data_IF_139138377665
#
_entry.id   IF_139138377665
#
_cell.length_a   1.000
_cell.length_b   1.000
_cell.length_c   1.000
_cell.angle_alpha   90.00
_cell.angle_beta   90.00
_cell.angle_gamma   90.00
#
_symmetry.space_group_name_H-M   'P 1'
#
loop_
_entity.id
_entity.type
_entity.pdbx_description
1 polymer ?
#
# COMPACT_ATOMS: atom_id res chain seq x y z
N UNK A 1 13.15 29.32 -12.78
CA UNK A 1 12.80 29.12 -14.12
C UNK A 1 11.87 27.79 -14.30
N UNK A 2 10.63 27.92 -14.82
CA UNK A 2 9.90 26.85 -14.86
C UNK A 2 10.29 25.49 -15.33
N UNK A 3 9.66 24.55 -14.53
CA UNK A 3 10.58 23.25 -14.57
C UNK A 3 9.72 22.00 -15.88
N UNK A 4 10.32 21.88 -17.24
CA UNK A 4 9.46 21.29 -17.44
C UNK A 4 8.91 19.59 -17.21
N UNK A 5 7.73 19.29 -17.48
CA UNK A 5 7.22 17.97 -16.95
C UNK A 5 6.31 17.21 -17.86
N UNK A 6 6.59 16.12 -18.03
CA UNK A 6 5.39 15.10 -18.48
C UNK A 6 4.08 14.67 -17.62
N UNK A 7 3.23 14.63 -18.03
CA UNK A 7 2.18 14.60 -16.16
C UNK A 7 1.24 13.63 -17.19
N UNK A 8 1.12 12.62 -16.38
CA UNK A 8 -0.55 11.78 -16.77
C UNK A 8 -1.30 12.34 -16.18
N UNK A 9 -2.21 13.01 -17.04
CA UNK A 9 -3.70 13.61 -16.83
C UNK A 9 -5.23 12.61 -16.86
N UNK A 10 -5.69 12.52 -15.84
CA UNK A 10 -7.47 12.07 -15.97
C UNK A 10 -8.35 13.22 -16.67
N UNK A 11 -8.97 13.13 -17.23
CA UNK A 11 -9.93 14.28 -17.98
C UNK A 11 -11.22 14.38 -17.14
N UNK A 12 -11.82 15.16 -17.71
CA UNK A 12 -13.58 15.05 -16.81
C UNK A 12 -14.05 13.80 -17.16
N UNK A 13 -14.34 14.04 -18.57
CA UNK A 13 -14.95 12.64 -19.48
C UNK A 13 -14.09 11.02 -19.12
N UNK A 14 -14.89 10.11 -19.31
CA UNK A 14 -14.51 8.75 -19.04
C UNK A 14 -13.64 8.48 -20.12
N UNK A 15 -12.87 9.17 -20.53
CA UNK A 15 -11.67 9.10 -21.92
C UNK A 15 -10.51 8.31 -21.08
N UNK A 16 -9.26 7.80 -22.28
CA UNK A 16 -8.43 7.48 -21.49
C UNK A 16 -7.69 8.39 -20.79
N UNK A 17 -6.45 7.89 -19.99
CA UNK A 17 -5.56 8.83 -19.46
C UNK A 17 -4.78 9.66 -20.49
N UNK A 18 -4.05 11.02 -20.43
CA UNK A 18 -3.07 11.58 -21.35
C UNK A 18 -2.42 11.43 -20.83
N UNK A 19 -0.90 11.61 -21.81
CA UNK A 19 0.46 12.53 -20.75
C UNK A 19 0.20 13.71 -21.88
N UNK A 20 0.59 14.80 -21.04
CA UNK A 20 0.97 16.19 -21.16
C UNK A 20 2.17 16.76 -20.75
N UNK A 21 2.56 17.44 -22.03
CA UNK A 21 3.78 18.35 -21.66
C UNK A 21 3.06 19.16 -21.16
N UNK A 22 3.50 19.87 -19.97
CA UNK A 22 3.65 21.03 -19.19
C UNK A 22 4.61 21.74 -18.35
N UNK A 23 4.59 22.94 -17.93
CA UNK A 23 5.37 23.83 -17.02
C UNK A 23 5.05 23.90 -15.82
N UNK A 24 5.83 23.13 -14.52
CA UNK A 24 5.28 23.03 -13.40
C UNK A 24 5.79 24.65 -12.62
N UNK A 25 4.99 24.92 -12.15
CA UNK A 25 5.34 26.56 -11.66
C UNK A 25 6.61 26.30 -10.88
N UNK A 26 6.89 27.30 -10.10
CA UNK A 26 8.19 27.97 -9.16
C UNK A 26 7.28 27.32 -7.93
N UNK A 27 8.37 26.31 -6.85
CA UNK A 27 7.93 25.75 -5.66
C UNK A 27 7.15 26.96 -4.89
N UNK A 28 6.37 27.24 -3.86
CA UNK A 28 5.65 27.59 -2.52
C UNK A 28 6.54 27.37 -1.74
N UNK A 29 6.82 27.95 -0.73
CA UNK A 29 7.12 27.96 0.28
C UNK A 29 7.51 26.66 0.85
N UNK A 30 6.99 25.85 1.14
CA UNK A 30 6.81 24.46 1.48
C UNK A 30 6.64 23.72 0.55
N UNK A 31 6.79 24.04 -0.60
CA UNK A 31 6.99 22.90 -2.01
C UNK A 31 8.07 22.27 -2.34
N UNK A 32 8.64 21.10 -2.72
CA UNK A 32 9.70 20.39 -3.35
C UNK A 32 9.25 20.24 -4.61
N UNK A 33 10.05 20.59 -5.75
CA UNK A 33 10.39 20.11 -6.94
C UNK A 33 11.04 18.66 -7.09
N UNK A 34 10.70 17.89 -7.46
CA UNK A 34 11.34 16.37 -7.52
C UNK A 34 11.38 15.37 -8.88
N UNK A 35 12.39 15.39 -9.81
CA UNK A 35 12.81 14.80 -10.89
C UNK A 35 12.58 13.25 -10.96
N UNK A 36 11.66 12.33 -10.99
CA UNK A 36 11.29 10.73 -10.66
C UNK A 36 12.36 9.64 -11.59
N UNK A 37 12.78 9.03 -10.86
CA UNK A 37 13.21 8.02 -11.34
C UNK A 37 12.21 6.93 -11.64
N UNK A 38 11.52 6.64 -11.01
CA UNK A 38 10.09 5.54 -11.65
C UNK A 38 9.12 6.10 -10.00
N UNK A 39 7.67 5.36 -10.68
CA UNK A 39 6.57 6.07 -9.90
C UNK A 39 5.63 4.68 -9.78
N UNK A 40 5.38 4.16 -8.66
CA UNK A 40 4.40 3.12 -8.65
C UNK A 40 3.28 3.08 -8.96
N UNK A 41 2.64 1.95 -9.84
CA UNK A 41 0.84 2.01 -10.35
C UNK A 41 0.54 0.85 -9.52
N UNK A 42 -0.76 1.60 -8.23
CA UNK A 42 -1.87 0.95 -7.27
C UNK A 42 -3.03 1.02 -8.11
N UNK A 43 -3.16 0.07 -7.35
CA UNK A 43 -4.84 -0.03 -7.35
C UNK A 43 -6.07 0.82 -6.88
N UNK A 44 -5.81 1.90 -5.75
CA UNK A 44 -6.00 3.26 -4.84
C UNK A 44 -6.13 4.12 -6.16
N UNK A 45 -5.46 4.58 -7.50
CA UNK A 45 -5.82 4.76 -8.31
C UNK A 45 -6.82 4.35 -9.62
N UNK A 46 -7.28 3.07 -9.53
CA UNK A 46 -8.34 2.43 -10.20
C UNK A 46 -9.86 3.18 -9.75
N UNK A 47 -9.60 3.18 -7.94
CA UNK A 47 -11.12 3.86 -7.44
C UNK A 47 -11.00 5.36 -7.68
N UNK A 48 -9.69 6.04 -7.58
CA UNK A 48 -9.66 7.30 -8.39
C UNK A 48 -10.30 8.04 -9.40
N UNK A 49 -10.45 6.76 -10.62
CA UNK A 49 -10.46 6.88 -11.86
C UNK A 49 -12.14 6.83 -12.13
N UNK A 50 -12.79 5.83 -11.11
CA UNK A 50 -14.05 5.98 -11.39
C UNK A 50 -14.80 6.57 -10.28
N UNK A 51 -14.12 7.43 -9.92
CA UNK A 51 -15.15 9.00 -8.85
C UNK A 51 -15.29 9.69 -9.56
N UNK A 52 -16.53 10.55 -9.47
CA UNK A 52 -17.04 11.61 -9.87
C UNK A 52 -16.58 12.33 -9.97
N UNK A 53 -15.82 13.26 -10.96
CA UNK A 53 -15.02 14.26 -11.26
C UNK A 53 -15.45 15.58 -11.76
N UNK A 54 -15.17 16.98 -11.44
CA UNK A 54 -15.65 18.17 -12.01
C UNK A 54 -14.39 18.93 -12.92
N UNK A 55 -13.21 18.45 -12.35
CA UNK A 55 -12.40 19.36 -13.00
C UNK A 55 -11.34 17.78 -13.41
N UNK A 56 -10.05 17.98 -14.18
CA UNK A 56 -9.08 16.99 -14.86
C UNK A 56 -8.51 16.76 -13.56
N UNK A 57 -7.55 15.64 -12.98
CA UNK A 57 -6.88 15.08 -12.15
C UNK A 57 -5.56 14.44 -12.79
N UNK A 58 -4.67 14.99 -11.87
CA UNK A 58 -3.12 14.02 -11.79
C UNK A 58 -3.36 12.97 -10.62
N UNK A 59 -2.35 12.06 -11.23
CA UNK A 59 -2.68 10.48 -10.35
C UNK A 59 -0.93 10.29 -9.61
N UNK A 60 -0.99 9.75 -8.70
CA UNK A 60 0.12 8.88 -8.70
C UNK A 60 0.32 9.15 -7.32
N UNK A 61 1.41 8.14 -6.31
CA UNK A 61 1.33 8.78 -5.28
C UNK A 61 2.22 8.14 -3.90
N UNK A 62 3.26 7.47 -5.07
CA UNK A 62 4.33 6.73 -4.48
C UNK A 62 5.95 6.60 -5.43
N UNK A 63 6.88 7.23 -5.21
CA UNK A 63 8.12 7.29 -6.33
C UNK A 63 9.12 7.37 -5.63
N UNK A 64 10.26 6.98 -6.21
CA UNK A 64 11.44 7.84 -5.63
C UNK A 64 12.38 8.91 -7.35
N UNK A 65 12.87 9.78 -6.28
CA UNK A 65 13.81 11.19 -7.35
C UNK A 65 14.58 11.38 -6.80
N UNK A 66 15.28 12.66 -7.80
CA UNK A 66 16.13 13.81 -6.90
C UNK A 66 15.25 14.75 -6.80
N UNK A 67 16.03 16.17 -5.64
CA UNK A 67 15.34 16.81 -5.89
C UNK A 67 16.10 18.21 -6.03
N UNK A 68 15.05 18.83 -7.55
CA UNK A 68 15.37 19.76 -8.18
C UNK A 68 15.53 21.09 -7.61
N UNK A 69 14.34 21.91 -7.01
CA UNK A 69 14.25 23.05 -6.41
C UNK A 69 13.58 23.00 -5.18
N UNK A 70 13.85 23.48 -3.86
CA UNK A 70 12.94 23.65 -2.90
C UNK A 70 12.13 25.11 -2.63
N UNK A 71 11.78 25.05 -2.02
CA UNK A 71 10.92 26.32 -1.01
C UNK A 71 11.61 27.13 0.08
N UNK A 72 11.24 28.45 0.30
CA UNK A 72 12.38 28.99 1.23
C UNK A 72 11.92 28.67 2.86
N UNK A 73 10.67 27.41 3.05
CA UNK A 73 10.39 27.43 4.25
C UNK A 73 11.17 25.68 4.52
N UNK A 74 11.57 25.21 3.34
CA UNK A 74 11.53 24.05 3.33
C UNK A 74 13.19 23.45 4.25
N UNK A 75 13.37 22.56 4.93
CA UNK A 75 14.74 22.60 5.93
C UNK A 75 15.35 21.37 6.27
N UNK A 76 14.51 20.10 5.67
CA UNK A 76 14.94 18.82 5.76
C UNK A 76 15.39 18.58 4.39
N UNK A 77 15.39 18.67 3.28
CA UNK A 77 15.56 18.09 2.10
C UNK A 77 16.28 19.90 1.47
N UNK A 78 17.37 19.04 0.59
CA UNK A 78 17.97 20.40 -1.02
C UNK A 78 18.02 19.61 -1.79
N UNK A 79 18.61 20.69 -2.93
CA UNK A 79 18.41 20.10 -4.35
C UNK A 79 19.61 19.15 -4.31
N UNK A 80 19.58 18.16 -4.86
CA UNK A 80 20.12 16.87 -5.19
C UNK A 80 20.01 16.08 -4.12
N UNK A 81 19.07 15.99 -3.44
CA UNK A 81 18.87 15.06 -2.77
C UNK A 81 18.24 13.54 -3.09
N UNK A 82 18.43 12.79 -2.61
CA UNK A 82 17.79 11.50 -3.28
C UNK A 82 16.54 11.54 -2.19
N UNK A 83 15.04 11.24 -2.70
CA UNK A 83 13.89 11.28 -1.66
C UNK A 83 13.10 10.62 -2.74
N UNK A 84 12.06 9.64 -1.44
CA UNK A 84 10.86 9.15 -2.13
C UNK A 84 9.98 10.15 -1.50
N UNK A 85 8.96 10.26 -2.55
CA UNK A 85 7.41 11.11 -2.58
C UNK A 85 6.66 9.71 -1.77
N UNK A 86 5.53 10.53 -1.35
CA UNK A 86 4.81 9.68 -0.48
C UNK A 86 3.05 10.32 -0.06
N UNK A 87 2.22 9.69 -0.10
CA UNK A 87 1.00 9.96 0.20
C UNK A 87 0.36 10.40 2.20
N UNK A 88 1.47 9.54 2.87
CA UNK A 88 1.33 9.70 4.53
C UNK A 88 2.24 10.67 4.92
N UNK A 89 2.26 12.18 5.33
CA UNK A 89 2.94 13.06 5.89
C UNK A 89 4.06 12.05 6.57
N UNK A 90 5.17 12.80 5.79
CA UNK A 90 6.38 11.56 6.81
C UNK A 90 6.38 11.89 8.33
N UNK A 91 6.24 12.73 8.77
CA UNK A 91 5.82 12.25 10.52
C UNK A 91 4.58 13.29 11.34
N UNK A 92 3.96 12.87 12.20
CA UNK A 92 3.49 13.17 13.23
C UNK A 92 3.30 14.84 13.27
N UNK A 93 4.97 15.43 13.65
CA UNK A 93 5.14 16.89 13.44
C UNK A 93 5.08 17.58 12.03
N UNK A 94 5.43 16.94 10.80
CA UNK A 94 4.99 17.64 9.32
C UNK A 94 3.54 17.88 9.19
N UNK A 95 2.46 17.29 9.99
CA UNK A 95 1.32 17.15 9.80
C UNK A 95 0.19 17.67 10.02
N UNK A 96 0.78 19.36 10.99
CA UNK A 96 0.28 20.19 11.23
C UNK A 96 -0.51 21.25 10.77
N UNK A 97 0.12 21.32 9.29
CA UNK A 97 -0.23 21.97 8.48
C UNK A 97 -0.85 20.86 7.09
N UNK A 98 -2.44 21.59 6.99
CA UNK A 98 -3.05 21.12 5.53
C UNK A 98 -2.39 21.41 4.18
N UNK A 99 -1.52 21.01 3.60
CA UNK A 99 -1.15 21.25 2.39
C UNK A 99 -2.01 21.77 1.32
N UNK A 100 -1.85 22.76 0.57
CA UNK A 100 -2.53 23.06 -0.85
C UNK A 100 -2.56 21.56 -2.17
N UNK A 101 -3.70 21.20 -2.59
CA UNK A 101 -3.35 20.25 -3.05
C UNK A 101 -2.43 21.12 -4.46
N UNK A 102 -1.84 20.19 -5.22
CA UNK A 102 -1.34 20.66 -6.28
C UNK A 102 -1.84 21.15 -7.58
N UNK A 103 -1.88 22.51 -7.90
CA UNK A 103 -2.71 23.01 -9.32
C UNK A 103 -2.12 22.81 -10.50
N UNK A 104 -2.17 22.36 -11.36
CA UNK A 104 -1.45 22.97 -12.50
C UNK A 104 -2.43 23.44 -13.68
N UNK A 105 -1.81 23.79 -14.61
CA UNK A 105 -2.31 24.93 -15.67
C UNK A 105 -2.04 23.55 -16.67
N UNK A 106 -3.31 23.32 -17.18
CA UNK A 106 -3.17 22.46 -19.00
C UNK A 106 -2.76 23.47 -20.01
N UNK A 107 -2.25 22.89 -20.97
CA UNK A 107 -2.20 23.74 -22.60
C UNK A 107 -3.10 24.28 -22.60
N UNK A 108 -4.67 23.81 -22.58
CA UNK A 108 -5.87 24.29 -23.37
C UNK A 108 -6.57 25.32 -22.21
N UNK A 109 -5.79 25.75 -21.44
CA UNK A 109 -6.21 26.78 -19.93
C UNK A 109 -6.93 26.21 -19.32
N UNK A 110 -7.54 24.84 -18.69
CA UNK A 110 -7.92 24.07 -17.96
C UNK A 110 -7.14 24.35 -16.51
N UNK A 111 -7.87 23.31 -15.77
CA UNK A 111 -6.55 23.57 -14.19
C UNK A 111 -6.68 21.51 -13.98
N UNK A 112 -5.91 21.41 -13.73
CA UNK A 112 -5.98 19.74 -13.21
C UNK A 112 -5.65 19.96 -11.91
N UNK A 113 -6.24 19.04 -11.06
CA UNK A 113 -5.83 19.14 -9.15
C UNK A 113 -5.25 17.88 -8.74
N UNK A 114 -4.35 17.61 -7.44
CA UNK A 114 -4.23 16.15 -7.19
C UNK A 114 -5.12 16.31 -5.94
N UNK A 115 -5.13 15.30 -5.44
CA UNK A 115 -5.48 14.67 -3.84
C UNK A 115 -4.43 15.30 -2.93
N UNK A 116 -3.67 15.45 -3.16
CA UNK A 116 -2.40 15.35 -2.19
C UNK A 116 -1.10 15.64 -2.80
N UNK A 117 -0.63 14.32 -3.70
CA UNK A 117 0.67 14.50 -4.88
C UNK A 117 0.54 13.68 -5.49
N UNK A 118 1.17 13.91 -6.77
CA UNK A 118 0.92 13.25 -7.91
C UNK A 118 2.38 12.94 -8.61
N UNK A 119 2.57 11.67 -8.56
CA UNK A 119 3.75 10.82 -8.71
C UNK A 119 3.72 10.04 -9.96
N UNK A 120 2.83 9.89 -11.15
CA UNK A 120 2.36 9.64 -12.71
C UNK A 120 2.92 10.95 -13.64
N UNK A 121 4.39 10.97 -13.46
CA UNK A 121 5.34 12.37 -14.33
C UNK A 121 6.56 12.23 -14.04
N UNK A 122 7.56 12.55 -15.11
CA UNK A 122 8.71 12.52 -15.05
C UNK A 122 9.11 13.43 -13.61
N UNK A 123 8.43 14.39 -13.53
CA UNK A 123 8.67 15.74 -12.53
C UNK A 123 7.59 16.17 -12.03
N UNK A 124 7.78 16.09 -10.57
CA UNK A 124 6.35 16.50 -9.81
C UNK A 124 6.59 17.36 -8.63
N UNK A 125 5.64 18.11 -8.13
CA UNK A 125 5.87 19.13 -7.36
C UNK A 125 4.92 18.82 -6.20
N UNK A 126 5.71 18.42 -4.67
CA UNK A 126 4.97 18.03 -4.05
C UNK A 126 5.01 18.88 -2.52
N UNK A 127 4.01 18.96 -1.20
CA UNK A 127 4.67 19.91 -0.45
C UNK A 127 5.34 18.76 0.36
N UNK A 128 6.41 19.49 1.21
CA UNK A 128 7.58 19.02 1.68
C UNK A 128 6.73 18.02 2.92
N UNK A 129 6.11 18.03 3.47
CA UNK A 129 5.13 17.03 4.18
C UNK A 129 5.51 15.31 3.61
N UNK A 130 5.41 15.61 2.52
CA UNK A 130 5.05 13.84 1.81
C UNK A 130 6.80 13.72 0.91
N UNK A 131 7.52 14.39 1.50
CA UNK A 131 8.65 14.09 0.97
C UNK A 131 9.50 13.67 1.91
N UNK A 132 10.22 12.44 2.05
CA UNK A 132 11.15 11.87 2.83
C UNK A 132 12.98 11.82 2.02
N UNK A 133 13.16 12.30 2.99
CA UNK A 133 15.10 12.16 2.49
C UNK A 133 15.36 10.82 2.60
N UNK A 134 16.59 10.00 1.61
CA UNK A 134 17.05 8.84 1.46
C UNK A 134 18.37 8.99 1.04
N UNK A 135 18.97 7.70 1.59
CA UNK A 135 20.19 7.75 1.26
C UNK A 135 20.02 7.84 -0.49
N UNK A 136 21.41 7.92 -0.72
CA UNK A 136 21.56 8.43 -2.35
C UNK A 136 21.97 7.15 -3.05
N UNK A 137 22.62 6.10 -2.06
CA UNK A 137 22.82 5.05 -3.01
C UNK A 137 21.94 3.93 -2.70
N UNK A 138 20.68 4.45 -2.48
CA UNK A 138 19.62 2.78 -3.27
C UNK A 138 19.34 2.62 -4.71
N UNK A 139 18.70 1.74 -4.59
CA UNK A 139 18.48 1.51 -6.03
C UNK A 139 17.22 2.12 -6.08
N UNK A 140 17.13 2.95 -7.78
CA UNK A 140 16.43 3.93 -7.81
C UNK A 140 14.84 3.52 -7.93
N UNK A 141 14.54 2.58 -8.97
CA UNK A 141 13.08 2.23 -9.85
C UNK A 141 12.53 1.12 -8.60
N UNK A 142 13.10 0.22 -8.04
CA UNK A 142 12.49 -0.55 -7.38
C UNK A 142 11.91 -0.19 -5.86
N UNK A 143 12.41 0.69 -5.64
CA UNK A 143 12.62 1.22 -4.14
C UNK A 143 11.41 2.45 -4.14
N UNK A 144 10.75 2.80 -5.65
CA UNK A 144 9.59 3.22 -6.03
C UNK A 144 8.45 2.90 -5.08
N UNK A 145 8.07 1.72 -5.04
CA UNK A 145 7.30 0.76 -4.33
C UNK A 145 6.78 0.82 -2.71
N UNK A 146 7.90 1.48 -1.97
CA UNK A 146 7.82 1.30 -1.07
C UNK A 146 7.23 2.74 -0.32
N UNK A 147 7.00 3.97 -0.70
CA UNK A 147 6.18 4.85 -0.27
C UNK A 147 4.78 4.81 -0.45
N UNK A 148 3.88 4.06 -0.90
CA UNK A 148 2.80 2.91 -0.58
C UNK A 148 2.40 1.10 -0.22
N UNK A 149 3.25 0.63 -1.51
CA UNK A 149 2.46 -0.74 -1.15
C UNK A 149 3.29 -1.65 0.01
N UNK A 150 4.90 -1.28 -0.01
CA UNK A 150 5.51 -1.70 1.24
C UNK A 150 4.99 -1.20 2.68
N UNK A 151 4.78 -0.02 2.77
CA UNK A 151 5.05 0.72 4.02
C UNK A 151 3.16 0.31 4.36
N UNK A 152 2.30 -0.22 3.89
CA UNK A 152 1.14 -0.08 3.46
C UNK A 152 1.05 -1.50 4.36
N UNK A 153 1.31 -2.47 3.73
CA UNK A 153 1.65 -4.14 4.08
C UNK A 153 2.24 -4.26 5.27
N UNK A 154 3.77 -4.17 4.88
CA UNK A 154 4.60 -4.20 6.33
C UNK A 154 4.22 -3.58 7.44
N UNK A 155 3.78 -2.72 7.09
CA UNK A 155 3.43 -1.51 8.49
C UNK A 155 1.49 -1.97 9.08
N UNK A 156 1.15 -2.51 8.12
CA UNK A 156 -0.07 -2.96 9.04
C UNK A 156 0.37 -4.41 10.00
N UNK A 157 1.00 -4.95 9.36
CA UNK A 157 1.84 -6.20 10.20
C UNK A 157 2.48 -5.75 11.22
N UNK A 158 3.28 -5.23 11.35
CA UNK A 158 4.19 -4.20 11.99
C UNK A 158 3.38 -3.40 13.50
N UNK A 159 3.71 -2.21 12.53
CA UNK A 159 2.59 -1.10 13.23
C UNK A 159 1.43 -1.06 13.90
N UNK A 160 0.36 -1.64 13.13
CA UNK A 160 -0.83 -1.57 13.21
C UNK A 160 -1.69 -3.00 13.89
N UNK A 161 -1.08 -4.19 13.89
CA UNK A 161 -1.29 -5.49 14.11
C UNK A 161 -0.21 -5.38 15.39
N UNK A 162 1.09 -4.87 15.32
CA UNK A 162 2.08 -5.57 15.98
C UNK A 162 2.11 -7.04 16.82
N UNK A 163 2.26 -7.45 15.06
CA UNK A 163 2.49 -9.31 15.21
C UNK A 163 4.16 -9.56 16.10
N UNK A 164 3.64 -10.59 16.30
CA UNK A 164 5.20 -11.26 17.31
C UNK A 164 5.34 -12.34 16.98
N UNK A 165 6.43 -13.05 16.97
CA UNK A 165 7.38 -14.01 16.63
C UNK A 165 5.88 -15.38 17.54
N UNK A 166 5.77 -16.45 15.92
CA UNK A 166 5.05 -17.36 16.82
C UNK A 166 3.51 -17.02 16.60
N UNK A 167 3.01 -15.98 16.16
CA UNK A 167 1.98 -15.56 15.65
C UNK A 167 1.26 -15.99 14.63
N UNK A 168 0.04 -16.78 14.66
CA UNK A 168 -0.58 -16.95 13.29
C UNK A 168 -0.96 -16.17 13.02
N UNK A 169 -0.91 -15.59 11.02
CA UNK A 169 -1.47 -14.64 10.12
C UNK A 169 -2.09 -15.23 8.69
N UNK A 170 -3.14 -14.53 8.63
CA UNK A 170 -3.61 -15.00 7.56
C UNK A 170 -3.69 -13.59 6.74
N UNK A 171 -3.79 -13.66 5.29
CA UNK A 171 -3.53 -12.91 4.87
C UNK A 171 -4.27 -12.57 3.34
N UNK A 172 -5.52 -11.70 3.35
CA UNK A 172 -6.32 -12.08 1.87
C UNK A 172 -5.74 -10.80 0.80
N UNK A 173 -5.86 -11.49 0.09
CA UNK A 173 -5.00 -10.69 -1.55
C UNK A 173 -3.62 -10.61 -1.05
N UNK A 174 -3.05 -11.32 -2.08
CA UNK A 174 -1.23 -11.31 -2.21
C UNK A 174 -0.79 -10.85 -3.72
N UNK A 175 -1.37 -9.48 -3.53
CA UNK A 175 -0.86 -8.63 -4.33
C UNK A 175 -0.14 -7.89 -3.77
N UNK A 176 0.46 -6.16 -3.99
CA UNK A 176 1.94 -6.06 -3.54
C UNK A 176 1.72 -5.88 -2.58
N UNK A 177 0.75 -4.89 -1.79
CA UNK A 177 0.28 -5.09 -0.38
C UNK A 177 0.30 -6.19 0.23
N UNK A 178 -0.51 -7.25 -0.09
CA UNK A 178 -0.21 -8.52 0.72
C UNK A 178 0.66 -9.32 0.82
N UNK A 179 1.43 -9.12 -0.16
CA UNK A 179 3.10 -9.76 -0.45
C UNK A 179 4.45 -8.82 0.49
N UNK A 180 4.11 -7.27 0.72
CA UNK A 180 4.84 -6.99 1.71
C UNK A 180 4.58 -7.14 3.24
N UNK A 181 3.03 -7.33 3.48
CA UNK A 181 2.79 -8.00 4.19
C UNK A 181 3.25 -9.35 5.00
N UNK A 182 3.01 -10.40 4.18
CA UNK A 182 3.68 -11.97 4.16
C UNK A 182 5.27 -11.43 4.17
N UNK A 183 6.06 -10.69 3.40
CA UNK A 183 7.46 -10.37 3.88
C UNK A 183 7.55 -10.31 5.60
N UNK A 184 7.04 -9.00 6.18
CA UNK A 184 6.92 -8.15 7.24
C UNK A 184 6.48 -9.20 8.35
N UNK A 185 5.58 -10.51 8.49
CA UNK A 185 5.22 -11.60 9.30
C UNK A 185 6.23 -12.75 9.20
N UNK A 186 7.47 -13.12 8.11
CA UNK A 186 8.13 -13.72 8.01
C UNK A 186 9.50 -12.97 8.92
N UNK A 187 9.43 -12.27 8.91
CA UNK A 187 10.69 -11.02 9.42
C UNK A 187 10.64 -10.64 10.88
N UNK A 188 9.27 -10.93 10.67
CA UNK A 188 8.78 -10.84 12.43
C UNK A 188 8.88 -12.19 13.37
N UNK A 189 8.66 -13.18 12.48
CA UNK A 189 8.95 -14.79 12.95
C UNK A 189 7.74 -15.27 13.14
N UNK A 190 6.68 -14.75 12.32
CA UNK A 190 5.30 -15.41 12.60
C UNK A 190 5.33 -16.40 11.98
N UNK A 191 4.16 -17.65 12.85
CA UNK A 191 4.13 -18.89 11.74
C UNK A 191 2.87 -19.58 12.70
N UNK A 192 1.41 -20.06 11.90
CA UNK A 192 1.59 -20.24 10.10
C UNK A 192 1.86 -18.58 9.92
N UNK A 193 2.41 -18.58 8.32
CA UNK A 193 1.65 -17.68 7.37
C UNK A 193 1.05 -18.02 6.22
N UNK A 194 -0.60 -17.42 6.41
CA UNK A 194 -1.43 -18.51 5.45
C UNK A 194 -1.71 -17.10 4.45
N UNK A 195 -1.56 -17.43 3.10
CA UNK A 195 -1.63 -16.94 1.86
C UNK A 195 -3.14 -17.03 1.21
N UNK A 196 -3.70 -16.28 1.18
CA UNK A 196 -5.56 -16.61 0.12
C UNK A 196 -5.65 -15.13 -0.85
N UNK A 197 -5.84 -16.13 -1.63
CA UNK A 197 -6.45 -15.55 -3.07
C UNK A 197 -6.83 -16.44 -3.82
N UNK A 198 -7.49 -15.87 -4.91
CA UNK A 198 -8.13 -16.37 -5.88
C UNK A 198 -7.11 -17.14 -6.79
N UNK A 199 -6.13 -16.97 -7.09
CA UNK A 199 -5.23 -16.93 -8.50
C UNK A 199 -3.87 -17.49 -7.98
N UNK A 200 -3.39 -18.75 -8.48
CA UNK A 200 -3.11 -20.03 -8.05
C UNK A 200 -0.86 -19.38 -8.43
N UNK A 201 -0.76 -18.47 -9.17
CA UNK A 201 0.07 -18.03 -9.54
C UNK A 201 0.75 -17.27 -8.65
N UNK A 202 -0.20 -16.07 -8.22
CA UNK A 202 -0.38 -15.88 -7.05
C UNK A 202 0.50 -16.34 -5.45
N UNK A 203 -0.71 -17.17 -5.58
CA UNK A 203 -0.69 -18.09 -4.07
C UNK A 203 1.00 -18.60 -4.48
N UNK A 204 1.75 -19.05 -5.51
CA UNK A 204 2.69 -19.58 -5.89
C UNK A 204 3.98 -18.59 -5.60
N UNK A 205 3.71 -17.65 -5.81
CA UNK A 205 4.18 -16.60 -5.68
C UNK A 205 4.72 -15.73 -4.48
N UNK A 206 3.35 -16.37 -3.30
CA UNK A 206 3.48 -15.65 -2.29
C UNK A 206 4.26 -16.47 -1.23
N UNK A 207 4.47 -17.75 -1.62
CA UNK A 207 5.46 -18.94 -0.99
C UNK A 207 6.57 -18.01 -0.91
N UNK A 208 7.44 -17.54 -2.31
CA UNK A 208 8.84 -17.34 -2.51
C UNK A 208 9.02 -16.31 -1.50
N UNK A 209 7.83 -15.07 -1.26
CA UNK A 209 7.88 -14.10 -0.13
C UNK A 209 8.03 -14.85 1.09
N UNK A 210 7.58 -15.68 1.25
CA UNK A 210 7.76 -16.45 2.52
C UNK A 210 6.07 -16.64 3.35
N UNK A 211 4.79 -17.04 2.44
CA UNK A 211 3.67 -17.79 3.27
C UNK A 211 3.80 -19.06 3.26
N UNK A 212 4.14 -19.78 4.11
CA UNK A 212 4.14 -20.98 4.47
C UNK A 212 2.77 -21.88 4.37
N UNK A 213 1.86 -21.51 3.98
CA UNK A 213 0.38 -22.53 3.69
C UNK A 213 -0.39 -21.49 2.46
N UNK A 214 -0.67 -22.05 1.74
CA UNK A 214 -1.65 -20.88 0.73
C UNK A 214 -3.22 -21.68 0.28
N UNK A 215 -4.04 -20.69 0.75
CA UNK A 215 -5.18 -21.47 0.50
C UNK A 215 -5.67 -20.42 -1.46
N UNK A 216 -6.47 -21.77 -2.13
CA UNK A 216 -7.01 -20.84 -3.46
C UNK A 216 -8.89 -20.93 -2.72
N UNK A 217 -9.24 -19.07 -2.67
CA UNK A 217 -10.73 -19.33 -1.74
C UNK A 217 -11.59 -19.23 -2.98
N UNK A 218 -11.38 -19.43 -4.45
CA UNK A 218 -11.95 -20.13 -5.23
C UNK A 218 -12.26 -21.27 -5.29
N UNK A 219 -11.66 -22.49 -4.64
CA UNK A 219 -11.37 -23.97 -4.59
C UNK A 219 -12.11 -24.34 -3.55
N UNK A 220 -11.73 -23.41 -2.00
CA UNK A 220 -12.29 -24.04 -0.75
C UNK A 220 -12.58 -22.56 0.09
N UNK A 221 -13.63 -22.80 1.14
CA UNK A 221 -13.84 -22.03 1.65
C UNK A 221 -12.69 -21.57 2.71
N UNK A 222 -11.87 -20.22 2.30
CA UNK A 222 -10.83 -19.42 3.56
C UNK A 222 -11.18 -19.67 5.13
N UNK A 223 -12.26 -18.90 5.24
CA UNK A 223 -12.46 -19.13 7.10
C UNK A 223 -12.29 -20.58 7.93
N UNK A 224 -13.22 -21.85 6.77
CA UNK A 224 -12.97 -23.21 7.29
C UNK A 224 -11.15 -23.57 7.30
N UNK A 225 -11.14 -23.25 6.40
CA UNK A 225 -9.28 -24.11 5.87
C UNK A 225 -8.55 -23.45 7.07
N UNK A 226 -8.52 -21.67 7.40
CA UNK A 226 -7.64 -20.84 8.02
C UNK A 226 -8.02 -21.46 9.79
N UNK A 227 -9.45 -21.79 10.22
CA UNK A 227 -9.63 -22.43 11.49
C UNK A 227 -8.98 -23.58 11.87
N UNK A 228 -8.77 -24.66 10.16
CA UNK A 228 -8.36 -25.78 10.04
C UNK A 228 -6.94 -26.13 10.42
N UNK A 229 -6.22 -24.88 9.81
CA UNK A 229 -5.05 -25.03 10.10
C UNK A 229 -4.14 -24.61 11.37
N UNK A 230 -5.24 -24.12 12.11
CA UNK A 230 -5.06 -23.13 13.34
C UNK A 230 -5.38 -23.48 14.50
N UNK A 231 -6.25 -24.71 14.74
CA UNK A 231 -6.59 -25.42 15.82
C UNK A 231 -5.72 -25.47 16.80
N UNK A 232 -5.98 -25.06 18.25
CA UNK A 232 -5.15 -25.49 19.50
C UNK A 232 -5.81 -26.52 20.34
N UNK A 233 -5.00 -27.41 19.50
CA UNK A 233 -5.78 -28.52 20.22
C UNK A 233 -5.48 -28.57 22.25
N UNK A 234 -7.21 -29.57 22.53
CA UNK A 234 -6.72 -29.30 23.91
C UNK A 234 -7.54 -27.72 24.44
N UNK A 235 -8.30 -26.81 23.84
CA UNK A 235 -8.43 -25.92 24.03
C UNK A 235 -9.73 -25.34 23.65
N UNK A 236 -11.03 -25.13 23.99
CA UNK A 236 -12.11 -24.74 24.05
C UNK A 236 -12.85 -23.38 24.08
N UNK A 237 -13.72 -23.17 23.50
CA UNK A 237 -14.65 -21.92 23.65
C UNK A 237 -15.25 -21.77 24.86
N UNK A 238 -16.50 -21.01 25.28
CA UNK A 238 -17.04 -20.74 25.67
C UNK A 238 -18.16 -22.43 25.77
N UNK A 239 -18.67 -22.16 24.53
CA UNK A 239 -19.05 -22.74 23.55
C UNK A 239 -18.89 -24.21 23.26
N UNK A 240 -18.34 -24.65 24.24
CA UNK A 240 -17.86 -26.04 23.78
C UNK A 240 -16.53 -26.33 22.29
N UNK A 241 -16.65 -25.21 21.46
CA UNK A 241 -15.88 -25.70 20.41
C UNK A 241 -14.47 -25.45 20.36
N UNK A 242 -13.63 -25.75 19.69
CA UNK A 242 -12.33 -26.10 19.67
C UNK A 242 -11.53 -24.40 19.26
N UNK A 243 -10.77 -24.07 19.93
CA UNK A 243 -9.95 -22.74 19.90
C UNK A 243 -9.64 -22.78 18.27
N UNK A 244 -9.66 -21.61 17.25
CA UNK A 244 -8.94 -22.09 15.89
C UNK A 244 -9.55 -20.50 15.44
N UNK A 245 -8.29 -20.48 14.25
CA UNK A 245 -8.30 -19.14 14.06
C UNK A 245 -6.77 -18.54 13.75
N UNK A 246 -6.64 -17.71 13.26
CA UNK A 246 -5.38 -16.85 13.10
C UNK A 246 -5.56 -15.73 13.78
N UNK A 247 -4.18 -15.41 14.99
CA UNK A 247 -4.09 -14.49 15.93
C UNK A 247 -4.45 -13.05 14.94
N UNK A 248 -3.73 -12.95 14.01
CA UNK A 248 -4.18 -11.57 12.77
C UNK A 248 -4.34 -12.15 11.40
N UNK A 249 -5.00 -11.15 11.02
CA UNK A 249 -6.21 -11.78 9.78
C UNK A 249 -6.64 -10.24 9.30
N UNK A 250 -5.55 -10.62 7.58
CA UNK A 250 -5.54 -8.97 7.14
C UNK A 250 -6.17 -9.15 6.13
N UNK A 251 -7.25 -7.79 5.18
CA UNK A 251 -7.99 -7.74 4.08
C UNK A 251 -7.02 -7.06 3.26
N UNK A 252 -5.76 -7.26 2.50
CA UNK A 252 -5.53 -6.01 1.38
C UNK A 252 -6.00 -6.16 0.41
N UNK A 253 -7.56 -6.58 0.08
CA UNK A 253 -8.31 -6.09 -1.19
C UNK A 253 -9.23 -5.14 -0.48
N UNK A 254 -10.23 -5.13 -0.05
CA UNK A 254 -11.60 -3.72 0.21
C UNK A 254 -12.65 -4.70 -0.35
N UNK A 255 -12.76 -5.67 -0.95
CA UNK A 255 -14.14 -6.14 -0.89
C UNK A 255 -15.27 -6.34 -0.21
N UNK A 256 -16.57 -6.76 -0.62
CA UNK A 256 -17.25 -6.65 1.00
C UNK A 256 -17.30 -8.10 0.91
N UNK A 257 -16.79 -8.81 0.36
CA UNK A 257 -16.72 -10.87 0.65
C UNK A 257 -15.32 -10.75 1.84
N UNK A 258 -14.30 -10.11 0.99
CA UNK A 258 -13.40 -10.65 1.92
C UNK A 258 -13.17 -9.44 3.52
N UNK A 259 -13.07 -8.60 3.15
CA UNK A 259 -13.57 -7.82 5.02
C UNK A 259 -14.68 -8.68 5.48
N UNK A 260 -15.68 -9.16 4.95
CA UNK A 260 -16.73 -9.85 5.88
C UNK A 260 -16.05 -11.18 6.27
N UNK A 261 -14.77 -11.72 5.87
CA UNK A 261 -14.52 -13.30 6.01
C UNK A 261 -13.14 -13.21 7.06
N UNK A 262 -12.65 -12.12 6.96
CA UNK A 262 -11.75 -11.37 8.04
C UNK A 262 -11.91 -11.33 9.64
N UNK A 263 -13.09 -11.23 10.30
CA UNK A 263 -13.21 -11.57 11.37
C UNK A 263 -13.54 -12.99 12.12
N UNK A 264 -14.46 -13.53 11.43
CA UNK A 264 -14.71 -15.40 11.29
C UNK A 264 -13.26 -16.53 11.20
N UNK A 265 -12.44 -15.43 10.57
CA UNK A 265 -11.21 -16.24 10.39
C UNK A 265 -10.24 -15.75 11.76
N UNK A 266 -10.89 -15.15 12.31
CA UNK A 266 -9.65 -14.28 13.63
C UNK A 266 -10.21 -15.56 14.34
N UNK A 267 -8.95 -15.66 15.26
CA UNK A 267 -8.90 -16.97 16.19
C UNK A 267 -9.97 -16.54 17.36
N UNK A 268 -10.89 -17.42 17.85
CA UNK A 268 -11.62 -17.66 18.64
C UNK A 268 -11.34 -17.46 20.13
N UNK A 269 -11.79 -16.42 20.97
CA UNK A 269 -11.26 -16.63 22.41
C UNK A 269 -11.47 -17.38 23.59
N UNK A 270 -10.74 -17.63 24.26
CA UNK A 270 -10.87 -18.19 25.55
C UNK A 270 -11.71 -17.77 26.48
N UNK A 271 -12.88 -18.09 26.75
CA UNK A 271 -12.82 -16.89 27.58
C UNK A 271 -12.85 -17.26 29.31
N UNK A 272 -12.45 -15.89 29.40
CA UNK A 272 -11.86 -15.29 30.69
C UNK A 272 -10.32 -15.61 30.89
N UNK A 273 -9.65 -15.91 30.28
CA UNK A 273 -8.04 -16.09 29.88
C UNK A 273 -7.81 -15.47 28.29
N UNK A 274 -8.15 -15.74 27.89
CA UNK A 274 -7.61 -14.83 26.30
C UNK A 274 -8.63 -14.23 25.51
N UNK A 275 -8.36 -13.03 24.93
CA UNK A 275 -9.12 -12.38 24.21
C UNK A 275 -8.87 -13.00 22.66
N UNK A 276 -9.93 -12.84 21.97
CA UNK A 276 -9.59 -13.33 19.95
C UNK A 276 -8.63 -13.10 19.93
N UNK A 277 -8.52 -13.23 18.08
CA UNK A 277 -7.81 -12.54 17.06
C UNK A 277 -8.34 -10.80 16.80
N UNK A 278 -7.23 -10.45 16.05
CA UNK A 278 -7.69 -9.15 15.75
C UNK A 278 -7.74 -8.92 13.67
N UNK A 279 -8.93 -8.79 13.29
CA UNK A 279 -8.97 -8.56 12.11
C UNK A 279 -8.61 -7.41 11.73
N UNK A 280 -8.09 -6.75 10.88
CA UNK A 280 -6.81 -5.86 10.30
C UNK A 280 -7.76 -5.61 8.88
N UNK A 281 -8.08 -4.00 8.27
CA UNK A 281 -8.88 -3.99 6.87
C UNK A 281 -7.95 -3.07 6.53
N UNK A 282 -6.74 -3.35 5.80
CA UNK A 282 -6.16 -2.71 4.74
C UNK A 282 -6.68 -2.25 3.67
N UNK A 283 -7.17 -2.72 2.68
CA UNK A 283 -7.46 -2.89 1.63
C UNK A 283 -8.78 -1.79 1.78
N UNK A 284 -8.94 -0.76 0.25
CA UNK A 284 -9.41 0.59 0.44
C UNK A 284 -11.10 -0.02 0.19
N UNK A 285 -12.17 0.20 1.15
CA UNK A 285 -13.29 -0.10 0.91
C UNK A 285 -14.47 0.82 0.23
N UNK A 286 -14.81 -0.24 -0.73
CA UNK A 286 -16.31 0.80 -1.13
C UNK A 286 -17.24 1.12 -0.87
N UNK A 287 -17.66 -0.42 -0.09
CA UNK A 287 -18.94 -0.50 0.64
C UNK A 287 -18.90 -1.13 2.30
N UNK A 288 -20.26 -0.76 3.02
CA UNK A 288 -20.48 -1.40 4.22
C UNK A 288 -20.09 -2.85 4.49
N UNK A 289 -19.68 -3.42 5.31
CA UNK A 289 -20.11 -4.77 5.68
C UNK A 289 -21.09 -5.37 6.96
N UNK A 290 -21.16 -6.57 7.34
CA UNK A 290 -21.82 -6.93 8.06
C UNK A 290 -20.81 -7.88 9.08
N UNK A 291 -21.12 -7.57 10.39
CA UNK A 291 -20.22 -8.26 11.22
C UNK A 291 -21.24 -8.93 12.27
N UNK A 292 -21.06 -10.54 12.41
CA UNK A 292 -22.09 -10.77 13.53
C UNK A 292 -21.01 -10.88 14.93
N UNK A 293 -22.19 -9.45 15.80
CA UNK A 293 -21.32 -9.20 17.11
C UNK A 293 -21.88 -9.39 17.95
N UNK A 294 -22.29 -10.94 18.11
CA UNK A 294 -21.94 -12.40 19.36
C UNK A 294 -20.80 -12.57 19.23
N UNK A 295 -20.21 -12.56 17.74
CA UNK A 295 -19.03 -13.36 17.64
C UNK A 295 -17.79 -12.23 18.23
N UNK A 296 -18.25 -11.20 17.90
CA UNK A 296 -17.17 -9.98 18.32
C UNK A 296 -17.22 -10.23 19.72
N UNK A 297 -18.43 -10.46 20.46
CA UNK A 297 -18.43 -9.78 21.98
C UNK A 297 -18.12 -11.13 22.78
N UNK A 298 -18.88 -12.55 22.47
CA UNK A 298 -18.16 -13.75 22.58
C UNK A 298 -16.94 -14.26 22.49
N UNK A 299 -16.12 -13.96 21.41
CA UNK A 299 -15.14 -14.19 21.28
C UNK A 299 -14.00 -12.68 21.36
N UNK A 300 -14.59 -11.70 21.96
CA UNK A 300 -13.21 -10.67 22.57
C UNK A 300 -12.62 -10.04 21.39
N UNK A 301 -13.03 -10.15 19.94
CA UNK A 301 -12.33 -10.56 18.81
C UNK A 301 -12.32 -8.49 18.48
N UNK A 302 -10.99 -8.18 17.90
CA UNK A 302 -10.83 -6.65 17.63
C UNK A 302 -11.10 -6.79 16.13
N UNK A 303 -11.73 -5.72 15.69
CA UNK A 303 -11.87 -4.96 13.96
C UNK A 303 -11.16 -3.89 14.04
N UNK A 304 -10.34 -3.69 13.35
CA UNK A 304 -9.41 -2.39 13.34
C UNK A 304 -9.06 -2.07 11.85
N UNK A 305 -9.30 -0.75 11.55
CA UNK A 305 -7.94 0.11 10.11
C UNK A 305 -6.96 -0.08 10.14
N UNK A 306 -6.30 -0.14 9.18
CA UNK A 306 -4.75 0.57 8.82
C UNK A 306 -4.98 1.35 7.66
N UNK A 307 -4.34 2.54 7.84
CA UNK A 307 -3.81 3.46 6.96
C UNK A 307 -2.79 3.37 6.70
N UNK A 308 -2.38 3.35 5.06
CA UNK A 308 -0.67 3.29 5.39
C UNK A 308 -0.11 2.92 5.98
N UNK A 309 -0.49 1.59 6.56
CA UNK A 309 0.29 0.75 7.56
C UNK A 309 0.67 1.23 8.66
N UNK A 310 0.17 2.83 9.40
CA UNK A 310 0.25 3.18 10.69
C UNK A 310 1.33 3.88 10.72
N UNK A 311 2.41 4.28 9.41
CA UNK A 311 3.82 4.25 9.17
C UNK A 311 4.27 5.91 9.80
N UNK A 312 5.50 6.07 10.08
CA UNK A 312 6.15 7.56 10.21
C UNK A 312 7.18 7.32 9.03
N UNK A 313 7.04 7.55 7.61
CA UNK A 313 7.70 7.66 6.57
C UNK A 313 9.46 7.53 6.97
N UNK A 314 9.67 9.14 8.17
CA UNK A 314 11.12 9.61 8.60
C UNK A 314 11.86 8.00 8.83
N UNK A 315 10.79 7.34 9.93
CA UNK A 315 11.62 6.28 10.75
C UNK A 315 11.58 5.05 9.85
N UNK A 316 10.49 4.70 9.35
CA UNK A 316 9.51 3.26 8.40
C UNK A 316 11.12 2.97 7.08
N UNK A 317 11.01 4.07 6.06
CA UNK A 317 11.77 3.96 5.05
C UNK A 317 12.75 3.57 4.92
N UNK A 318 13.36 4.01 6.22
CA UNK A 318 15.46 3.63 6.32
C UNK A 318 15.28 2.27 6.55
N UNK A 319 14.07 1.81 7.31
CA UNK A 319 14.08 0.33 8.17
C UNK A 319 13.59 -1.11 6.78
N UNK A 320 13.08 -0.13 5.86
CA UNK A 320 12.64 -0.80 4.86
C UNK A 320 13.72 -0.97 3.46
N UNK A 321 14.70 0.28 3.66
CA UNK A 321 16.16 -0.16 3.44
C UNK A 321 16.43 -1.06 3.57
N UNK A 322 16.79 -1.02 4.95
CA UNK A 322 17.73 -1.72 5.01
C UNK A 322 17.39 -3.23 5.16
N UNK A 323 15.82 -3.88 5.27
CA UNK A 323 15.41 -4.98 4.65
C UNK A 323 15.63 -4.70 3.27
N UNK A 324 15.66 -4.36 2.18
CA UNK A 324 15.90 -4.31 1.08
C UNK A 324 17.40 -4.89 0.86
N UNK A 325 18.51 -3.92 1.64
CA UNK A 325 20.31 -4.03 1.96
C UNK A 325 20.08 -5.60 2.01
N UNK A 326 20.08 -6.11 3.25
CA UNK A 326 19.90 -7.82 3.75
C UNK A 326 19.40 -8.85 3.40
N UNK A 327 18.49 -8.27 1.94
CA UNK A 327 17.81 -9.35 1.15
C UNK A 327 16.71 -10.04 1.82
N UNK A 328 16.18 -9.46 3.08
CA UNK A 328 15.27 -9.89 3.65
C UNK A 328 13.54 -9.17 2.89
N UNK A 329 13.54 -8.45 2.28
CA UNK A 329 12.56 -7.83 1.43
C UNK A 329 13.29 -7.49 0.22
N UNK A 330 12.62 -8.30 -0.84
CA UNK A 330 12.99 -8.59 -2.46
C UNK A 330 12.14 -7.74 -3.20
N UNK A 331 12.50 -6.65 -3.37
CA UNK A 331 11.70 -5.17 -4.33
C UNK A 331 12.08 -5.87 -5.44
N UNK A 332 12.98 -6.35 -5.89
CA UNK A 332 13.72 -6.57 -7.28
C UNK A 332 12.45 -7.96 -8.19
N UNK A 333 12.07 -8.69 -7.02
CA UNK A 333 11.38 -9.76 -7.35
C UNK A 333 10.05 -9.15 -7.12
N UNK A 334 9.60 -8.30 -6.30
CA UNK A 334 8.23 -7.95 -6.17
C UNK A 334 7.91 -7.19 -7.18
N UNK A 335 8.44 -6.11 -7.66
CA UNK A 335 8.73 -5.20 -9.51
C UNK A 335 8.37 -6.32 -10.50
N UNK A 336 7.13 -6.70 -10.77
CA UNK A 336 6.98 -7.82 -11.58
C UNK A 336 7.12 -6.92 -13.59
N UNK A 337 6.49 -5.57 -12.80
CA UNK A 337 6.35 -5.27 -14.62
C UNK A 337 6.96 -3.60 -14.48
N UNK A 338 7.43 -2.99 -15.62
CA UNK A 338 7.40 -1.72 -16.25
C UNK A 338 6.72 -1.22 -17.11
N UNK A 339 6.64 -0.25 -17.53
CA UNK A 339 6.05 0.56 -18.44
C UNK A 339 6.72 1.98 -18.21
N UNK A 340 6.84 2.14 -19.42
CA UNK A 340 7.16 3.99 -19.61
C UNK A 340 5.42 4.89 -19.54
N UNK A 341 6.06 5.99 -19.13
CA UNK A 341 4.56 7.22 -19.12
C UNK A 341 3.57 6.85 -20.27
N UNK A 342 4.10 6.75 -21.47
CA UNK A 342 3.44 6.87 -22.74
C UNK A 342 2.71 5.30 -22.48
N UNK A 343 3.03 4.46 -21.89
CA UNK A 343 2.38 3.16 -21.50
C UNK A 343 1.26 3.06 -20.65
N UNK A 344 0.78 4.15 -19.81
CA UNK A 344 0.07 4.29 -18.63
C UNK A 344 -1.18 4.01 -19.25
N UNK A 345 -1.79 3.81 -20.27
CA UNK A 345 -3.58 3.37 -20.11
C UNK A 345 -3.34 1.72 -20.83
N UNK A 346 -2.09 1.45 -20.90
CA UNK A 346 -1.59 -0.03 -20.61
C UNK A 346 -1.37 -1.24 -19.18
N UNK A 347 -0.86 -0.21 -18.52
CA UNK A 347 -0.65 -0.17 -17.31
C UNK A 347 -1.42 -0.31 -16.36
N UNK A 348 -2.22 0.69 -16.47
CA UNK A 348 -3.72 0.40 -15.94
C UNK A 348 -4.80 -0.59 -16.20
N UNK A 349 -4.83 -1.12 -17.31
CA UNK A 349 -5.19 -1.99 -17.83
C UNK A 349 -5.36 -3.25 -17.56
N UNK A 350 -3.41 -3.28 -17.62
CA UNK A 350 -2.98 -4.75 -16.86
C UNK A 350 -3.27 -4.82 -15.72
N UNK A 351 -3.01 -3.88 -14.39
CA UNK A 351 -3.74 -3.53 -13.01
C UNK A 351 -4.84 -4.09 -13.39
N UNK A 352 -5.98 -3.54 -13.76
CA UNK A 352 -7.48 -3.75 -13.64
C UNK A 352 -8.05 -5.54 -14.40
N UNK A 353 -6.99 -5.76 -15.05
CA UNK A 353 -7.60 -7.08 -15.64
C UNK A 353 -6.53 -8.24 -14.48
N UNK A 354 -6.24 -8.15 -13.61
CA UNK A 354 -5.38 -8.87 -12.38
C UNK A 354 -3.85 -9.93 -13.20
N UNK A 355 -3.47 -9.01 -14.18
CA UNK A 355 -2.15 -9.52 -14.98
C UNK A 355 -1.14 -9.41 -14.07
N UNK A 356 -0.87 -8.39 -13.37
CA UNK A 356 0.44 -7.94 -12.72
C UNK A 356 0.07 -8.82 -11.01
N UNK A 357 1.34 -9.91 -11.00
CA UNK A 357 1.13 -10.37 -9.81
C UNK A 357 2.04 -10.04 -8.51
N UNK A 358 2.87 -9.10 -8.84
CA UNK A 358 3.23 -8.22 -7.73
C UNK A 358 2.84 -6.72 -7.65
N UNK A 359 3.87 -6.10 -8.52
CA UNK A 359 3.59 -5.19 -8.36
C UNK A 359 4.26 -3.97 -9.53
N UNK A 360 4.04 -3.16 -10.46
CA UNK A 360 4.08 -2.55 -11.17
C UNK A 360 4.36 -1.25 -11.66
N UNK A 361 5.43 -0.27 -11.82
CA UNK A 361 5.68 0.77 -12.04
C UNK A 361 5.81 1.14 -13.13
N UNK A 362 5.89 2.88 -13.32
CA UNK A 362 6.29 3.78 -14.76
C UNK A 362 7.55 4.19 -14.29
N UNK A 363 8.35 3.44 -15.50
CA UNK A 363 9.91 4.59 -14.89
C UNK A 363 10.18 5.66 -15.89
N UNK A 364 10.50 6.63 -15.74
CA UNK A 364 11.31 7.47 -16.41
C UNK A 364 12.67 7.57 -16.55
N UNK A 365 13.04 8.49 -17.71
CA UNK A 365 14.26 8.76 -18.16
C UNK A 365 14.92 10.07 -17.93
#
# INVERSE_FOLDING_TARGET
MPTPARVVVLPVDDGPLQVVDLELPDPGPHEVVVKQFASGVCHSQLHQMHTPRRAPVVLGHESTGIVLQVGTEVTHVQEGDTVMVTWVPRDAAAAKRNPDAAMLNLPDGSKATSQNVFTWADTTIADEQYVVKVDANIEKEVTSIIGCAVMTGAGAVENTAGVKKGDSVAIFGVGGVGLSAVVAAKKLGANPIIAVDLDEEKLTFAKAFGATHTINAGQTDPVAAIKALTIKPGRSTMLGEEVSGADYVFDCIGLKQTMEQIVPAARTGFFGAEPGGTAVLVGVPMTSVELNAVDVLLNEKKFIGSIGGSCSPDRDFSKYLEWYADGSLNLDALVTARYSIDEINEAVRALAAGEISGRAILVFD
#
